data_IF_359171860640
#
_entry.id   IF_359171860640
#
_cell.length_a   1.000
_cell.length_b   1.000
_cell.length_c   1.000
_cell.angle_alpha   90.00
_cell.angle_beta   90.00
_cell.angle_gamma   90.00
#
_symmetry.space_group_name_H-M   'P 1'
#
loop_
_entity.id
_entity.type
_entity.pdbx_description
1 polymer ?
#
# COMPACT_ATOMS: atom_id res chain seq x y z
N UNK A 1 4.43 -6.77 -4.18
CA UNK A 1 6.13 -6.33 -3.80
C UNK A 1 6.46 -7.30 -2.71
N UNK A 2 7.30 -7.56 -2.31
CA UNK A 2 7.99 -8.77 -1.04
C UNK A 2 8.47 -7.65 -0.32
N UNK A 3 8.06 -8.10 1.07
CA UNK A 3 8.65 -7.27 2.24
C UNK A 3 10.22 -6.70 2.32
N UNK A 4 11.25 -7.99 1.56
CA UNK A 4 12.50 -7.82 1.56
C UNK A 4 12.89 -6.93 0.59
N UNK A 5 11.93 -6.63 -1.00
CA UNK A 5 12.15 -5.60 -2.24
C UNK A 5 11.18 -4.59 -1.34
N UNK A 6 10.67 -4.17 -0.81
CA UNK A 6 10.22 -3.27 -0.11
C UNK A 6 11.13 -1.87 0.65
N UNK A 7 11.30 -3.10 1.88
CA UNK A 7 12.67 -2.60 2.39
C UNK A 7 13.88 -1.63 1.83
N UNK A 8 13.55 -2.37 0.31
CA UNK A 8 15.21 -2.03 -0.40
C UNK A 8 14.45 -0.84 -1.32
N UNK A 9 13.46 -0.42 -1.16
CA UNK A 9 13.15 -0.04 -2.28
C UNK A 9 12.39 1.57 -1.74
N UNK A 10 12.45 1.45 0.02
CA UNK A 10 11.69 2.61 0.43
C UNK A 10 12.74 3.92 0.45
N UNK A 11 14.00 3.75 1.33
CA UNK A 11 14.99 4.24 0.99
C UNK A 11 15.78 4.77 0.11
N UNK A 12 15.90 4.31 -1.05
CA UNK A 12 15.62 5.23 -2.42
C UNK A 12 14.57 5.83 -3.21
N UNK A 13 13.30 5.57 -2.30
CA UNK A 13 12.06 6.06 -2.86
C UNK A 13 12.22 7.65 -2.07
N UNK A 14 12.18 7.62 -1.02
CA UNK A 14 12.27 8.59 0.13
C UNK A 14 13.77 9.66 0.19
N UNK A 15 14.73 8.94 -0.70
CA UNK A 15 15.68 10.04 -1.39
C UNK A 15 15.62 10.88 -2.50
N UNK A 16 14.76 9.84 -3.50
CA UNK A 16 14.29 10.85 -4.40
C UNK A 16 13.13 11.59 -4.15
N UNK A 17 12.34 11.82 -3.34
CA UNK A 17 11.30 12.45 -2.77
C UNK A 17 11.82 13.64 -2.05
N UNK A 18 13.42 13.76 -1.31
CA UNK A 18 13.86 14.88 -0.71
C UNK A 18 13.77 14.31 1.20
N UNK A 19 13.34 13.17 1.12
CA UNK A 19 12.62 12.82 2.49
C UNK A 19 14.13 12.68 3.33
N UNK A 20 14.76 11.76 2.36
CA UNK A 20 16.02 11.00 3.27
C UNK A 20 15.67 10.08 3.84
N UNK A 21 16.64 10.12 5.55
CA UNK A 21 16.07 9.12 6.33
C UNK A 21 15.32 10.30 7.70
N UNK A 22 14.38 10.83 6.92
CA UNK A 22 13.52 11.35 7.94
C UNK A 22 11.78 10.87 8.11
N UNK A 23 12.20 9.75 8.05
CA UNK A 23 10.47 9.24 8.57
C UNK A 23 10.38 7.60 8.86
N UNK A 24 9.74 6.82 9.21
CA UNK A 24 9.10 6.06 10.36
C UNK A 24 8.56 4.86 9.68
N UNK A 25 8.22 3.59 9.62
CA UNK A 25 8.18 2.69 9.10
C UNK A 25 7.27 2.19 10.36
N UNK A 26 5.65 1.77 9.66
CA UNK A 26 4.67 0.88 10.46
C UNK A 26 4.54 -0.08 9.40
N UNK A 27 4.27 -1.22 10.10
CA UNK A 27 3.74 -2.66 9.47
C UNK A 27 2.16 -2.55 9.75
N UNK A 28 1.29 -2.87 8.91
CA UNK A 28 -0.39 -2.85 8.84
C UNK A 28 -0.58 -4.15 8.32
N UNK A 29 -1.69 -4.51 9.27
CA UNK A 29 -2.31 -5.83 8.85
C UNK A 29 -3.47 -5.95 8.54
N UNK A 30 -4.14 -5.51 7.89
CA UNK A 30 -5.63 -5.66 7.53
C UNK A 30 -6.58 -6.50 7.29
N UNK A 31 -7.65 -6.71 7.91
CA UNK A 31 -8.81 -8.28 7.25
C UNK A 31 -9.68 -7.46 6.97
N UNK A 32 -10.06 -7.72 5.51
CA UNK A 32 -11.43 -7.28 5.06
C UNK A 32 -12.20 -8.18 4.33
N UNK A 33 -13.97 -7.82 5.44
CA UNK A 33 -14.81 -9.10 5.03
C UNK A 33 -14.99 -8.89 3.87
N UNK A 34 -15.98 -10.16 3.21
CA UNK A 34 -16.10 -10.27 1.99
C UNK A 34 -17.06 -9.46 1.81
N UNK A 35 -17.32 -8.79 0.46
CA UNK A 35 -17.35 -7.36 0.02
C UNK A 35 -17.72 -6.21 0.51
N UNK A 36 -16.59 -5.98 1.12
CA UNK A 36 -17.07 -5.29 2.24
C UNK A 36 -15.33 -3.81 1.86
N UNK A 37 -15.48 -2.94 2.34
CA UNK A 37 -14.89 -2.13 1.76
C UNK A 37 -14.09 -1.06 3.39
N UNK A 38 -12.34 -0.99 2.88
CA UNK A 38 -11.60 -0.20 4.40
C UNK A 38 -11.12 0.54 3.40
N UNK A 39 -10.94 1.89 4.23
CA UNK A 39 -10.87 3.21 3.62
C UNK A 39 -9.44 3.49 4.78
N UNK A 40 -8.27 3.84 4.45
CA UNK A 40 -7.20 4.16 4.92
C UNK A 40 -6.66 5.80 4.36
N UNK A 41 -6.26 6.31 5.18
CA UNK A 41 -5.65 7.80 5.09
C UNK A 41 -4.41 7.72 5.48
N UNK A 42 -3.82 7.56 4.23
CA UNK A 42 -2.22 8.02 3.86
C UNK A 42 -1.76 9.55 3.97
N UNK A 43 -2.59 10.08 3.90
CA UNK A 43 -2.46 12.00 3.74
C UNK A 43 -0.58 12.11 4.30
N UNK A 44 -0.22 12.58 3.13
CA UNK A 44 1.20 12.77 3.13
C UNK A 44 2.12 11.58 3.52
N UNK A 45 2.00 10.26 3.63
CA UNK A 45 2.04 9.01 4.04
C UNK A 45 2.49 8.68 2.69
N UNK A 46 2.90 8.00 2.75
CA UNK A 46 3.04 6.40 1.73
C UNK A 46 2.83 5.08 2.12
N UNK A 47 2.04 4.60 1.52
CA UNK A 47 1.05 3.48 1.33
C UNK A 47 1.91 2.10 0.41
N UNK A 48 2.72 1.56 0.83
CA UNK A 48 3.26 0.11 -0.09
C UNK A 48 3.08 -0.89 0.17
N UNK A 49 2.02 -1.69 -0.39
CA UNK A 49 1.42 -2.84 -1.09
C UNK A 49 2.94 -4.25 -1.14
N UNK A 50 2.76 -5.10 0.18
CA UNK A 50 3.62 -6.07 0.25
C UNK A 50 2.67 -7.34 -0.20
N UNK A 51 1.61 -7.61 0.65
CA UNK A 51 0.78 -8.96 0.58
C UNK A 51 -0.61 -8.61 0.17
N UNK A 52 -1.03 -8.99 -0.81
CA UNK A 52 -2.69 -8.93 -1.00
C UNK A 52 -2.81 -10.42 -1.93
N UNK A 53 -4.32 -11.04 -1.68
CA UNK A 53 -4.55 -11.68 -2.60
C UNK A 53 -5.11 -11.03 -4.23
N UNK A 54 -5.81 -11.77 -4.58
CA UNK A 54 -6.63 -11.52 -5.61
C UNK A 54 -8.06 -11.23 -5.45
N UNK A 55 -8.59 -10.68 -6.51
CA UNK A 55 -10.30 -9.95 -6.04
C UNK A 55 -10.45 -8.49 -4.83
N UNK A 56 -9.06 -8.13 -5.16
CA UNK A 56 -8.80 -6.57 -4.09
C UNK A 56 -8.92 -6.03 -5.27
N UNK A 57 -9.58 -4.71 -4.76
CA UNK A 57 -9.54 -3.24 -5.76
C UNK A 57 -8.57 -2.38 -5.29
N UNK A 58 -7.78 -1.49 -5.45
CA UNK A 58 -7.30 -0.79 -4.26
C UNK A 58 -7.19 0.59 -5.30
N UNK A 59 -7.85 1.80 -4.69
CA UNK A 59 -8.05 2.77 -4.91
C UNK A 59 -7.43 4.03 -4.89
N UNK A 60 -6.39 5.16 -5.07
CA UNK A 60 -5.83 5.81 -4.67
C UNK A 60 -5.48 7.00 -5.62
N UNK A 61 -5.11 8.10 -5.02
CA UNK A 61 -4.48 9.22 -5.87
C UNK A 61 -3.66 8.98 -7.04
N UNK A 62 -2.98 7.86 -7.14
CA UNK A 62 -2.41 7.10 -8.07
C UNK A 62 -3.12 6.42 -9.16
N UNK A 63 -4.71 6.21 -9.08
CA UNK A 63 -5.62 5.33 -9.97
C UNK A 63 -6.24 4.63 -9.29
N UNK A 64 -6.55 3.40 -10.10
CA UNK A 64 -7.65 2.30 -9.47
C UNK A 64 -7.04 1.00 -9.89
N UNK A 65 -6.42 0.10 -8.96
CA UNK A 65 -5.92 -1.32 -9.53
C UNK A 65 -6.53 -2.15 -9.01
N UNK A 66 -7.15 -3.04 -10.11
CA UNK A 66 -7.23 -4.61 -9.64
C UNK A 66 -6.10 -4.75 -9.35
N UNK A 67 -6.25 -5.99 -8.01
CA UNK A 67 -4.71 -6.71 -8.05
C UNK A 67 -5.08 -7.99 -8.30
N UNK A 68 -4.05 -8.82 -9.21
CA UNK A 68 -3.96 -9.80 -9.90
C UNK A 68 -2.61 -10.60 -9.67
N UNK A 69 -2.77 -12.18 -9.67
CA UNK A 69 -1.42 -12.78 -8.93
C UNK A 69 -0.73 -12.41 -10.21
N UNK A 70 -0.62 -11.99 -11.37
CA UNK A 70 0.73 -11.83 -12.08
C UNK A 70 0.52 -10.58 -13.21
N UNK A 71 1.60 -9.73 -13.00
CA UNK A 71 1.79 -9.20 -14.44
C UNK A 71 1.36 -7.40 -13.32
N UNK A 72 1.99 -7.47 -12.13
CA UNK A 72 1.70 -5.93 -11.38
C UNK A 72 2.99 -5.26 -11.26
N UNK A 73 3.12 -4.13 -11.64
CA UNK A 73 4.38 -3.46 -11.54
C UNK A 73 4.42 -2.22 -10.07
N UNK A 74 5.71 -2.03 -10.43
CA UNK A 74 5.65 -1.54 -8.88
C UNK A 74 4.71 0.12 -8.39
N UNK A 75 4.56 0.79 -9.44
CA UNK A 75 3.35 1.51 -9.49
C UNK A 75 2.05 1.39 -8.37
N UNK A 76 1.87 0.10 -9.19
CA UNK A 76 0.28 -0.40 -8.14
C UNK A 76 0.50 -0.90 -6.80
N UNK A 77 1.83 -0.45 -6.59
CA UNK A 77 2.24 -1.08 -5.01
C UNK A 77 2.08 0.46 -4.58
N UNK A 78 2.22 1.09 -4.53
CA UNK A 78 3.27 2.61 -3.82
C UNK A 78 1.32 3.39 -4.25
N UNK A 79 0.94 3.75 -2.81
CA UNK A 79 -0.26 4.59 -3.01
C UNK A 79 -0.13 5.70 -2.04
N UNK A 80 -0.41 6.60 -2.17
CA UNK A 80 -0.68 7.87 -1.01
C UNK A 80 -2.22 8.75 -1.52
N UNK A 81 -2.09 9.25 0.24
CA UNK A 81 -3.78 10.24 0.03
C UNK A 81 -4.91 9.09 0.71
N UNK A 82 -6.01 9.37 0.28
CA UNK A 82 -6.69 7.99 0.86
C UNK A 82 -7.04 7.09 -0.37
N UNK A 83 -7.22 6.16 0.62
CA UNK A 83 -6.59 5.05 0.03
C UNK A 83 -7.92 4.21 0.12
N UNK A 84 -8.48 3.70 -0.56
CA UNK A 84 -10.10 2.45 -0.33
C UNK A 84 -9.94 1.06 -1.16
N UNK A 85 -9.88 0.35 -0.34
CA UNK A 85 -9.54 -1.19 -0.40
C UNK A 85 -10.86 -1.74 -0.32
N UNK A 86 -11.13 -2.53 -1.89
CA UNK A 86 -12.42 -3.27 -1.88
C UNK A 86 -12.55 -4.66 -2.03
N UNK A 87 -13.11 -5.44 -0.90
CA UNK A 87 -12.98 -6.92 -1.26
C UNK A 87 -14.40 -7.23 -2.37
N UNK A 88 -13.90 -7.44 -3.39
CA UNK A 88 -14.64 -7.84 -4.48
C UNK A 88 -15.08 -9.95 -4.51
N UNK A 89 -14.34 -10.09 -3.27
CA UNK A 89 -14.46 -11.71 -3.55
C UNK A 89 -15.85 -12.06 -2.56
N UNK A 90 -15.80 -13.64 -2.56
CA UNK A 90 -16.93 -14.24 -1.24
C UNK A 90 -16.31 -14.37 -0.44
N UNK A 91 -14.89 -14.51 0.25
CA UNK A 91 -14.47 -14.68 0.88
C UNK A 91 -13.54 -13.12 1.74
N UNK A 92 -13.20 -13.63 2.85
CA UNK A 92 -12.12 -12.83 3.97
C UNK A 92 -10.82 -12.72 2.97
N UNK A 93 -10.22 -11.47 3.12
CA UNK A 93 -8.98 -11.46 2.80
C UNK A 93 -8.60 -10.00 4.19
N UNK A 94 -6.83 -10.86 3.54
CA UNK A 94 -5.88 -10.18 4.37
C UNK A 94 -5.10 -9.41 3.28
N UNK A 95 -4.10 -8.02 3.80
CA UNK A 95 -3.74 -7.47 2.95
C UNK A 95 -2.48 -6.83 4.32
N UNK A 96 -1.89 -6.68 3.96
CA UNK A 96 -0.35 -6.33 4.20
C UNK A 96 0.36 -5.58 3.85
N UNK A 97 0.94 -4.33 4.33
CA UNK A 97 1.11 -3.14 3.95
C UNK A 97 2.40 -2.60 4.81
N UNK A 98 3.21 -1.50 4.21
CA UNK A 98 4.37 -0.61 5.07
C UNK A 98 3.86 0.59 5.09
N UNK A 99 2.98 1.51 6.04
CA UNK A 99 3.08 2.57 6.03
C UNK A 99 4.30 3.46 6.17
N UNK A 100 4.41 4.52 5.20
CA UNK A 100 5.69 5.44 5.41
C UNK A 100 5.59 6.66 5.66
N UNK A 101 5.94 7.16 7.04
CA UNK A 101 5.46 8.18 7.25
C UNK A 101 6.66 9.67 7.18
N UNK A 102 6.75 10.44 6.45
CA UNK A 102 7.68 11.26 6.43
C UNK A 102 7.51 12.34 7.94
N UNK A 103 8.92 12.42 8.23
CA UNK A 103 9.23 13.30 9.82
C UNK A 103 9.61 14.80 9.26
N UNK A 104 8.58 15.86 9.42
CA UNK A 104 9.00 17.26 8.94
C UNK A 104 9.84 17.23 10.29
N UNK A 105 10.85 18.01 10.14
CA UNK A 105 11.96 18.70 11.47
C UNK A 105 11.46 19.75 11.47
#
# INVERSE_FOLDING_TARGET
>A
MTTNFALEYIPRRMQELGVNNNYLLKFRHLVIQPNDIVVVDAYNEYFLLVQAGNDLKVKSEFGVYDLFDTGINEQQYEHQGKITITNTSKILKHIKFIQVIPRHL
#
